data_IF_306906389755
#
_entry.id   IF_306906389755
#
_cell.length_a   1.000
_cell.length_b   1.000
_cell.length_c   1.000
_cell.angle_alpha   90.00
_cell.angle_beta   90.00
_cell.angle_gamma   90.00
#
_symmetry.space_group_name_H-M   'P 1'
#
loop_
_entity.id
_entity.type
_entity.pdbx_description
1 polymer ?
#
# COMPACT_ATOMS: atom_id res chain seq x y z
N UNK A 1 0.84 -4.25 -77.64
CA UNK A 1 0.85 -3.69 -78.55
C UNK A 1 -0.14 -2.93 -77.47
N UNK A 2 1.01 -1.41 -77.29
CA UNK A 2 0.31 -0.27 -76.61
C UNK A 2 1.56 0.69 -76.78
N UNK A 3 2.22 0.93 -77.85
CA UNK A 3 3.03 2.22 -78.18
C UNK A 3 2.37 3.39 -77.07
N UNK A 4 3.06 3.62 -75.74
CA UNK A 4 3.06 4.96 -75.28
C UNK A 4 3.71 6.12 -75.97
N UNK A 5 2.57 6.70 -76.89
CA UNK A 5 3.03 7.68 -77.80
C UNK A 5 4.53 8.55 -77.66
N UNK A 6 5.11 8.14 -78.10
CA UNK A 6 6.70 8.85 -78.33
C UNK A 6 6.93 9.87 -78.99
N UNK A 7 7.57 10.65 -78.43
CA UNK A 7 7.58 12.56 -78.34
C UNK A 7 7.42 12.69 -80.02
N UNK A 8 6.40 13.58 -79.98
CA UNK A 8 6.44 14.22 -81.50
C UNK A 8 6.77 14.79 -82.03
N UNK A 9 6.70 15.31 -83.69
CA UNK A 9 7.43 16.98 -83.69
C UNK A 9 6.76 18.13 -82.95
N UNK A 10 6.17 18.17 -82.85
CA UNK A 10 5.66 19.36 -82.14
C UNK A 10 6.04 19.46 -80.80
N UNK A 11 6.66 18.42 -80.19
CA UNK A 11 7.23 18.34 -78.85
C UNK A 11 9.26 18.37 -79.29
N UNK A 12 9.76 17.87 -80.29
CA UNK A 12 10.91 17.54 -80.51
C UNK A 12 11.39 18.56 -81.00
N UNK A 13 11.05 19.77 -82.71
CA UNK A 13 11.27 20.40 -83.08
C UNK A 13 11.16 22.00 -82.05
N UNK A 14 10.67 22.22 -81.09
CA UNK A 14 10.90 23.37 -80.60
C UNK A 14 11.70 23.12 -79.39
N UNK A 15 12.53 21.92 -79.41
CA UNK A 15 13.37 21.48 -78.71
C UNK A 15 14.65 21.68 -79.06
N UNK A 16 14.87 21.36 -80.45
CA UNK A 16 15.63 21.30 -81.25
C UNK A 16 16.08 22.73 -81.26
N UNK A 17 14.90 23.85 -81.51
CA UNK A 17 15.40 25.19 -81.27
C UNK A 17 15.67 25.96 -80.41
N UNK A 18 15.41 25.48 -79.32
CA UNK A 18 15.47 25.93 -78.05
C UNK A 18 17.77 25.83 -77.74
N UNK A 19 17.77 24.69 -78.72
CA UNK A 19 19.48 23.82 -78.78
C UNK A 19 20.23 24.89 -79.91
N UNK A 20 19.26 25.79 -80.15
CA UNK A 20 20.07 26.76 -81.05
C UNK A 20 19.90 25.75 -83.24
N UNK A 21 19.33 24.44 -83.44
CA UNK A 21 19.64 24.14 -84.46
C UNK A 21 18.35 24.44 -85.25
N UNK A 22 18.34 24.80 -86.48
CA UNK A 22 18.05 25.05 -87.56
C UNK A 22 16.96 24.23 -87.83
N UNK A 23 16.17 23.57 -87.93
CA UNK A 23 15.30 21.88 -88.67
C UNK A 23 14.27 22.42 -89.78
N UNK A 24 14.88 23.85 -90.58
CA UNK A 24 14.56 23.84 -92.12
C UNK A 24 12.78 24.04 -92.38
N UNK A 25 12.10 23.75 -91.03
CA UNK A 25 10.68 23.70 -91.40
C UNK A 25 10.38 21.66 -91.85
N UNK A 26 11.36 21.20 -91.86
CA UNK A 26 11.08 19.55 -91.79
C UNK A 26 10.91 18.70 -90.62
N UNK A 27 9.68 17.64 -91.25
CA UNK A 27 9.27 16.94 -90.37
C UNK A 27 10.47 15.63 -89.77
N UNK A 28 10.63 15.20 -88.57
CA UNK A 28 11.23 14.45 -88.00
C UNK A 28 10.61 13.60 -87.49
N UNK A 29 9.28 12.92 -87.35
CA UNK A 29 8.58 11.99 -87.70
C UNK A 29 8.94 10.68 -87.69
N UNK A 30 9.26 10.83 -89.11
CA UNK A 30 10.14 9.45 -89.21
C UNK A 30 11.08 8.73 -88.95
N UNK A 31 12.11 9.75 -88.10
CA UNK A 31 13.06 9.48 -88.05
C UNK A 31 12.65 9.07 -86.04
N UNK A 32 11.20 9.37 -85.57
CA UNK A 32 11.18 9.11 -84.15
C UNK A 32 10.25 8.25 -83.92
N UNK A 33 9.82 7.69 -85.25
CA UNK A 33 9.28 6.49 -85.47
C UNK A 33 10.00 5.10 -85.94
N UNK A 34 11.41 5.12 -86.10
CA UNK A 34 12.57 4.46 -86.97
C UNK A 34 12.72 3.82 -85.93
N UNK A 35 12.90 2.96 -85.22
CA UNK A 35 13.59 2.01 -83.95
C UNK A 35 15.47 1.92 -84.08
N UNK A 36 15.65 2.90 -85.62
CA UNK A 36 17.04 2.28 -85.46
C UNK A 36 17.61 3.94 -84.46
N UNK A 37 16.98 4.69 -84.49
CA UNK A 37 17.49 6.28 -84.53
C UNK A 37 16.11 7.12 -83.38
N UNK A 38 14.99 6.18 -82.96
CA UNK A 38 13.71 6.49 -82.00
C UNK A 38 14.70 6.82 -80.60
N UNK A 39 15.32 5.78 -80.07
CA UNK A 39 15.83 5.57 -78.48
C UNK A 39 16.91 6.71 -78.59
N UNK A 40 17.52 6.99 -79.77
CA UNK A 40 18.93 8.14 -79.46
C UNK A 40 18.35 9.30 -79.64
N UNK A 41 17.13 10.08 -80.14
CA UNK A 41 16.46 10.81 -80.41
C UNK A 41 15.71 11.11 -78.91
N UNK A 42 15.03 10.15 -78.38
CA UNK A 42 14.49 10.15 -77.15
C UNK A 42 15.49 10.36 -75.59
N UNK A 43 16.80 10.17 -76.04
CA UNK A 43 17.66 9.98 -75.11
C UNK A 43 18.33 11.32 -74.92
N UNK A 44 18.68 11.94 -76.21
CA UNK A 44 18.87 13.34 -76.53
C UNK A 44 18.01 14.40 -75.96
N UNK A 45 16.44 14.45 -76.19
CA UNK A 45 15.43 15.18 -75.60
C UNK A 45 15.60 14.93 -74.44
N UNK A 46 15.79 13.59 -73.55
CA UNK A 46 15.64 14.23 -71.96
C UNK A 46 16.82 14.40 -70.92
N UNK A 47 17.94 14.53 -72.05
CA UNK A 47 19.30 14.84 -71.22
C UNK A 47 20.00 15.70 -71.55
N UNK A 48 19.89 16.50 -72.72
CA UNK A 48 20.42 17.91 -73.02
C UNK A 48 19.37 18.81 -72.97
N UNK A 49 20.00 19.80 -72.26
CA UNK A 49 19.13 21.13 -71.76
C UNK A 49 20.44 22.26 -72.14
N UNK A 50 19.98 23.56 -72.29
CA UNK A 50 20.52 25.06 -72.22
C UNK A 50 21.49 24.82 -71.23
N UNK A 51 21.61 24.40 -70.56
CA UNK A 51 22.68 24.34 -69.34
C UNK A 51 23.90 22.97 -69.33
N UNK A 52 23.71 22.17 -70.45
CA UNK A 52 25.02 21.26 -70.95
C UNK A 52 24.72 21.49 -72.70
N UNK A 53 24.57 22.24 -73.00
CA UNK A 53 25.08 22.35 -74.53
C UNK A 53 26.22 23.48 -74.29
N UNK A 54 27.56 23.18 -74.95
CA UNK A 54 28.01 24.22 -74.71
C UNK A 54 28.02 25.13 -75.88
N UNK A 55 27.55 26.47 -75.33
CA UNK A 55 27.49 27.38 -76.34
C UNK A 55 28.75 28.43 -77.08
N UNK A 56 28.83 28.55 -77.88
CA UNK A 56 29.78 29.35 -78.62
C UNK A 56 30.33 30.32 -77.70
N UNK A 57 30.13 30.73 -76.79
CA UNK A 57 30.49 31.34 -75.50
C UNK A 57 31.46 31.08 -74.57
N UNK A 58 30.90 29.88 -74.57
CA UNK A 58 31.72 28.70 -73.88
C UNK A 58 32.76 28.21 -74.52
N UNK A 59 32.63 27.40 -75.85
CA UNK A 59 33.54 27.12 -76.22
C UNK A 59 34.90 28.45 -76.41
N UNK A 60 34.49 29.58 -76.89
CA UNK A 60 35.37 30.56 -76.74
C UNK A 60 36.11 31.12 -75.54
N UNK A 61 35.39 30.69 -74.06
CA UNK A 61 35.83 31.14 -72.89
C UNK A 61 36.58 29.71 -72.24
N UNK A 62 36.46 28.52 -72.78
CA UNK A 62 37.44 27.66 -72.73
C UNK A 62 38.70 27.44 -73.58
N UNK A 63 38.41 27.57 -74.87
CA UNK A 63 39.54 27.63 -75.95
C UNK A 63 40.65 29.28 -75.03
N UNK A 64 39.96 30.25 -75.13
CA UNK A 64 41.11 31.33 -74.14
C UNK A 64 41.44 31.04 -72.79
N UNK A 65 41.04 30.00 -72.10
CA UNK A 65 41.55 29.46 -71.07
C UNK A 65 42.33 28.21 -70.97
N UNK A 66 42.41 27.57 -72.38
CA UNK A 66 43.24 26.93 -72.71
C UNK A 66 44.35 27.69 -72.80
N UNK A 67 44.49 28.83 -73.80
CA UNK A 67 45.46 29.40 -74.34
C UNK A 67 46.24 29.99 -73.52
N UNK A 68 45.42 30.30 -72.50
CA UNK A 68 46.37 30.80 -71.38
C UNK A 68 46.77 29.88 -70.45
N UNK A 69 46.88 28.85 -70.09
CA UNK A 69 47.23 27.59 -69.52
C UNK A 69 46.66 27.55 -68.08
N UNK A 70 45.44 27.76 -68.14
CA UNK A 70 44.75 27.94 -66.95
C UNK A 70 43.69 27.04 -66.39
N UNK A 71 43.63 26.32 -67.52
CA UNK A 71 42.92 24.54 -67.59
C UNK A 71 44.14 23.76 -67.07
N UNK A 72 43.60 23.06 -65.92
CA UNK A 72 44.90 21.73 -65.57
C UNK A 72 44.17 20.82 -66.64
N UNK A 73 45.57 20.33 -66.73
CA UNK A 73 45.42 18.82 -67.05
C UNK A 73 44.71 17.79 -66.52
N UNK A 74 44.20 16.89 -67.61
CA UNK A 74 42.71 16.25 -66.89
C UNK A 74 43.19 15.02 -65.91
N UNK A 75 44.80 14.72 -65.52
CA UNK A 75 45.25 13.94 -64.54
C UNK A 75 45.39 14.84 -63.58
N UNK A 76 45.59 15.86 -63.37
CA UNK A 76 45.86 17.03 -62.37
C UNK A 76 43.95 17.18 -61.51
N UNK A 77 43.36 17.42 -62.78
CA UNK A 77 42.15 17.97 -62.43
C UNK A 77 41.18 16.74 -61.72
N UNK A 78 40.98 14.97 -61.87
CA UNK A 78 41.02 14.07 -61.30
C UNK A 78 41.20 14.42 -59.91
N UNK A 79 42.30 14.67 -59.93
CA UNK A 79 43.43 13.85 -58.50
C UNK A 79 43.04 15.37 -57.45
N UNK A 80 42.67 16.77 -57.74
CA UNK A 80 42.09 17.61 -57.38
C UNK A 80 40.30 17.73 -57.00
N UNK A 81 39.72 16.65 -58.02
CA UNK A 81 38.07 16.78 -57.26
C UNK A 81 38.70 15.92 -56.53
N UNK A 82 38.62 14.77 -56.60
CA UNK A 82 39.11 13.52 -55.46
C UNK A 82 39.41 14.20 -54.49
N UNK A 83 40.93 15.28 -54.22
CA UNK A 83 41.08 16.02 -53.17
C UNK A 83 40.18 16.88 -52.20
N UNK A 84 39.40 17.51 -53.33
CA UNK A 84 38.15 18.41 -52.73
C UNK A 84 36.92 17.09 -51.94
N UNK A 85 36.69 16.12 -53.03
CA UNK A 85 35.93 15.46 -52.43
C UNK A 85 36.06 14.62 -51.09
N UNK A 86 37.32 14.47 -50.83
CA UNK A 86 37.85 13.77 -49.19
C UNK A 86 37.85 14.74 -48.51
N UNK A 87 38.24 15.93 -48.67
CA UNK A 87 38.11 17.36 -47.56
C UNK A 87 36.88 17.57 -46.90
N UNK A 88 35.58 17.25 -48.28
CA UNK A 88 34.36 17.44 -47.60
C UNK A 88 33.56 16.09 -48.54
N UNK A 89 33.38 15.09 -47.05
CA UNK A 89 32.68 13.93 -47.05
C UNK A 89 31.21 14.07 -47.37
N UNK A 90 30.68 13.76 -48.35
CA UNK A 90 29.24 13.98 -48.55
C UNK A 90 29.12 15.04 -49.69
N UNK A 91 29.85 15.48 -50.42
CA UNK A 91 30.20 16.23 -52.01
C UNK A 91 29.32 15.63 -52.90
N UNK A 92 28.38 15.82 -53.13
CA UNK A 92 27.93 14.56 -54.83
C UNK A 92 28.53 16.06 -55.65
N UNK A 93 29.10 15.19 -56.87
CA UNK A 93 29.34 15.45 -57.97
C UNK A 93 28.09 16.02 -59.12
N UNK A 94 27.88 16.73 -59.96
CA UNK A 94 27.21 17.31 -60.72
C UNK A 94 27.51 16.28 -62.31
N UNK A 95 26.18 15.40 -62.29
CA UNK A 95 26.19 13.81 -62.61
C UNK A 95 26.34 12.33 -62.32
N UNK A 96 26.61 12.46 -61.01
CA UNK A 96 26.65 11.10 -60.22
C UNK A 96 25.14 11.24 -59.19
N UNK A 97 24.27 10.45 -59.95
CA UNK A 97 22.83 10.58 -60.22
C UNK A 97 22.78 9.46 -58.60
N UNK A 98 23.78 8.50 -58.44
CA UNK A 98 23.77 7.22 -57.39
C UNK A 98 23.70 7.85 -56.35
N UNK A 99 25.08 8.96 -56.09
CA UNK A 99 25.47 9.55 -54.54
C UNK A 99 24.32 10.53 -54.40
N UNK A 100 23.98 11.02 -55.54
CA UNK A 100 22.88 11.73 -54.98
C UNK A 100 21.30 11.48 -54.61
N UNK A 101 21.16 10.48 -55.08
CA UNK A 101 20.14 9.53 -53.98
C UNK A 101 20.31 9.04 -53.02
N UNK A 102 21.46 8.29 -52.76
CA UNK A 102 22.03 7.86 -51.68
C UNK A 102 22.06 9.38 -50.72
N UNK A 103 22.16 10.74 -51.09
CA UNK A 103 22.11 11.81 -50.12
C UNK A 103 20.87 12.21 -49.84
N UNK A 104 20.02 11.75 -50.77
CA UNK A 104 18.90 12.34 -50.49
C UNK A 104 18.45 11.51 -49.21
N UNK A 105 18.32 10.05 -49.76
CA UNK A 105 17.67 9.04 -48.82
C UNK A 105 18.93 9.12 -47.07
N UNK A 106 19.90 9.34 -46.71
CA UNK A 106 19.89 10.08 -45.61
C UNK A 106 19.80 11.09 -45.35
N UNK A 107 19.45 12.62 -45.73
CA UNK A 107 19.15 13.40 -45.65
C UNK A 107 17.30 12.79 -45.22
N UNK A 108 16.56 11.97 -45.79
CA UNK A 108 15.35 11.81 -45.24
C UNK A 108 14.84 10.54 -43.76
N UNK A 109 16.39 10.20 -43.87
CA UNK A 109 16.82 9.15 -42.87
C UNK A 109 16.55 10.33 -41.82
N UNK A 110 17.51 11.11 -41.50
CA UNK A 110 17.62 12.21 -40.74
C UNK A 110 16.50 12.90 -39.93
N UNK A 111 15.58 13.65 -41.27
CA UNK A 111 14.56 14.21 -40.97
C UNK A 111 13.52 13.25 -40.40
N UNK A 112 13.32 11.96 -40.48
CA UNK A 112 12.42 11.02 -39.59
C UNK A 112 12.83 11.22 -38.58
N UNK A 113 14.26 10.47 -38.09
CA UNK A 113 15.03 10.49 -36.80
C UNK A 113 14.51 11.72 -36.20
N UNK A 114 14.76 13.12 -36.90
CA UNK A 114 14.18 14.32 -36.09
C UNK A 114 12.71 14.43 -35.30
N UNK A 115 11.85 13.94 -36.20
CA UNK A 115 10.25 13.98 -35.90
C UNK A 115 10.17 12.85 -34.96
N UNK A 116 11.19 11.84 -35.08
CA UNK A 116 10.71 10.62 -33.40
C UNK A 116 11.20 11.41 -32.54
N UNK A 117 12.54 11.73 -32.51
CA UNK A 117 13.18 12.95 -31.43
C UNK A 117 11.76 13.84 -30.80
N UNK A 118 11.30 14.24 -31.62
CA UNK A 118 10.78 15.66 -31.28
C UNK A 118 9.27 14.87 -30.53
N UNK A 119 8.68 13.74 -31.33
CA UNK A 119 8.17 13.18 -30.44
C UNK A 119 8.28 12.35 -29.36
N UNK A 120 9.36 12.30 -28.90
CA UNK A 120 9.64 11.97 -27.90
C UNK A 120 10.26 13.47 -26.72
N UNK A 121 9.88 14.00 -26.71
CA UNK A 121 10.79 15.17 -26.42
C UNK A 121 8.68 15.85 -25.88
N UNK A 122 7.93 15.45 -26.52
CA UNK A 122 6.27 15.85 -26.02
C UNK A 122 6.07 14.73 -25.00
N UNK A 123 6.42 13.54 -25.36
CA UNK A 123 5.74 12.81 -24.41
C UNK A 123 6.81 12.67 -22.78
N UNK A 124 8.38 12.96 -22.98
CA UNK A 124 8.84 13.64 -21.39
C UNK A 124 8.66 14.82 -21.20
N UNK A 125 8.08 15.68 -21.81
CA UNK A 125 7.47 17.16 -20.84
C UNK A 125 5.88 16.56 -20.46
N UNK A 126 4.96 15.74 -21.10
CA UNK A 126 4.09 14.92 -20.61
C UNK A 126 4.15 14.55 -19.39
N UNK A 127 5.19 13.47 -19.18
CA UNK A 127 5.51 12.96 -18.04
C UNK A 127 6.30 13.28 -17.12
N UNK A 128 6.67 14.49 -17.33
CA UNK A 128 7.53 15.42 -15.94
C UNK A 128 6.13 16.51 -15.38
N UNK A 129 5.13 16.57 -16.38
CA UNK A 129 3.95 17.32 -15.94
C UNK A 129 2.85 16.22 -15.21
N UNK A 130 2.65 14.93 -15.55
CA UNK A 130 2.39 14.51 -14.40
C UNK A 130 3.04 14.18 -13.40
N UNK A 131 4.32 13.62 -13.20
CA UNK A 131 5.19 13.66 -12.25
C UNK A 131 4.57 14.86 -11.24
N UNK A 132 5.29 16.14 -11.50
CA UNK A 132 4.85 17.45 -11.19
C UNK A 132 3.47 17.52 -9.84
N UNK A 133 2.86 16.92 -10.58
CA UNK A 133 0.94 16.53 -10.24
C UNK A 133 0.74 15.82 -9.12
N UNK A 134 1.48 14.91 -9.38
CA UNK A 134 1.31 13.92 -8.15
C UNK A 134 2.00 13.76 -7.48
N UNK A 135 3.50 14.74 -7.20
CA UNK A 135 4.31 15.31 -6.09
C UNK A 135 3.75 16.13 -5.74
N UNK A 136 2.73 17.02 -5.77
CA UNK A 136 1.65 18.32 -5.30
C UNK A 136 0.42 17.30 -4.65
N UNK A 137 -0.01 16.26 -4.86
CA UNK A 137 -1.12 15.53 -4.53
C UNK A 137 -0.69 15.17 -3.15
N UNK A 138 0.92 13.85 -3.70
CA UNK A 138 1.52 13.37 -2.38
C UNK A 138 1.72 14.38 -0.92
N UNK A 139 2.24 15.61 -1.38
CA UNK A 139 2.69 16.66 -0.65
C UNK A 139 1.03 17.05 -0.01
N UNK A 140 0.16 17.18 -0.27
CA UNK A 140 -1.15 17.15 0.26
C UNK A 140 -1.40 16.37 1.33
N UNK A 141 -1.37 14.84 0.59
CA UNK A 141 -1.90 13.66 1.70
C UNK A 141 -1.48 13.57 3.45
N UNK A 142 0.27 14.05 2.61
CA UNK A 142 1.42 14.12 3.53
C UNK A 142 1.29 14.96 4.85
N UNK A 143 0.88 16.18 4.26
CA UNK A 143 -0.15 17.53 5.58
C UNK A 143 -1.30 16.97 6.08
N UNK A 144 -1.79 16.36 5.66
CA UNK A 144 -3.38 15.74 6.13
C UNK A 144 -2.67 15.55 7.43
N UNK A 145 -1.87 13.91 6.98
CA UNK A 145 -1.56 12.79 7.67
C UNK A 145 -0.81 13.39 9.07
N UNK A 146 -0.48 14.75 8.57
CA UNK A 146 0.69 15.23 9.66
C UNK A 146 -0.50 15.96 10.64
N UNK A 147 -1.20 16.40 10.36
CA UNK A 147 -2.27 17.41 10.98
C UNK A 147 -3.18 16.71 12.11
N UNK A 148 -3.46 15.16 10.78
CA UNK A 148 -4.31 14.06 11.89
C UNK A 148 -3.44 13.97 12.90
N UNK A 149 -1.75 13.54 12.75
CA UNK A 149 -0.87 12.78 13.87
C UNK A 149 -0.98 13.58 15.03
N UNK A 150 -0.90 15.19 14.77
CA UNK A 150 -0.95 15.95 15.40
C UNK A 150 -2.38 16.35 16.33
N UNK A 151 -3.01 16.09 16.04
CA UNK A 151 -4.60 16.61 16.46
C UNK A 151 -5.00 14.59 17.74
N UNK A 152 -4.32 13.48 16.77
CA UNK A 152 -4.64 12.17 18.02
C UNK A 152 -3.65 12.40 18.83
N UNK A 153 -1.96 13.03 19.55
CA UNK A 153 -1.18 13.24 19.81
C UNK A 153 -1.44 14.30 21.11
N UNK A 154 -2.73 15.81 20.79
CA UNK A 154 -3.45 16.66 21.47
C UNK A 154 -4.33 15.65 22.59
N UNK A 155 -5.29 14.73 21.70
CA UNK A 155 -6.18 14.41 22.12
C UNK A 155 -5.96 12.90 23.25
N UNK A 156 -4.59 12.25 22.69
CA UNK A 156 -3.99 11.70 23.38
C UNK A 156 -3.39 12.14 25.12
N UNK A 157 -3.06 12.84 24.89
CA UNK A 157 -2.65 14.36 26.11
C UNK A 157 -3.96 14.83 26.81
N UNK A 158 -4.81 14.77 26.35
CA UNK A 158 -5.96 15.57 27.00
C UNK A 158 -7.08 14.05 28.05
N UNK A 159 -6.98 12.76 26.96
CA UNK A 159 -7.53 11.79 27.93
C UNK A 159 -6.61 11.62 28.98
N UNK A 160 -5.12 11.63 29.27
CA UNK A 160 -4.07 11.44 29.93
C UNK A 160 -4.43 12.22 31.12
N UNK A 161 -4.24 13.66 31.03
CA UNK A 161 -5.19 14.24 31.25
C UNK A 161 -6.29 14.34 33.17
N UNK A 162 -7.42 13.74 32.06
CA UNK A 162 -8.80 13.49 32.65
C UNK A 162 -8.64 11.71 33.14
N UNK A 163 -7.74 11.50 32.54
CA UNK A 163 -7.60 9.98 33.71
C UNK A 163 -6.35 9.97 34.78
N UNK A 164 -6.13 11.27 34.89
CA UNK A 164 -4.92 11.61 36.23
C UNK A 164 -6.28 12.02 36.96
N UNK A 165 -6.86 12.80 36.55
CA UNK A 165 -7.85 13.64 37.95
C UNK A 165 -9.25 12.54 37.57
N UNK A 166 -9.54 11.95 37.43
CA UNK A 166 -10.45 10.92 37.96
C UNK A 166 -10.08 9.82 39.36
N UNK A 167 -8.24 9.56 38.39
CA UNK A 167 -7.68 8.57 39.64
C UNK A 167 -7.63 9.59 40.76
N UNK A 168 -6.71 11.14 40.96
CA UNK A 168 -6.79 11.56 42.32
C UNK A 168 -7.95 11.87 42.84
N UNK A 169 -9.31 11.50 42.16
CA UNK A 169 -10.51 11.48 42.62
C UNK A 169 -11.29 10.60 43.29
N UNK A 170 -10.48 9.23 42.76
CA UNK A 170 -11.01 7.92 43.61
C UNK A 170 -10.02 8.15 44.54
N UNK A 171 -8.99 8.31 44.59
CA UNK A 171 -8.08 8.37 45.90
C UNK A 171 -8.74 9.32 46.95
N UNK A 172 -8.99 10.28 46.81
CA UNK A 172 -9.59 11.36 47.65
C UNK A 172 -11.29 10.37 48.31
N UNK A 173 -11.81 9.92 47.42
CA UNK A 173 -12.80 9.25 47.53
C UNK A 173 -12.72 7.87 48.81
N UNK A 174 -11.63 7.21 48.09
CA UNK A 174 -10.89 6.36 48.90
C UNK A 174 -10.21 6.72 50.72
N UNK A 175 -9.86 7.52 49.97
CA UNK A 175 -9.22 8.30 51.93
C UNK A 175 -10.87 8.55 53.25
N UNK A 176 -11.60 9.20 52.35
CA UNK A 176 -12.54 9.26 52.72
C UNK A 176 -13.63 8.33 53.76
N UNK A 177 -13.17 6.89 52.93
CA UNK A 177 -14.18 6.10 53.37
C UNK A 177 -13.11 5.11 54.29
N UNK A 178 -11.72 5.21 54.28
CA UNK A 178 -10.78 5.12 55.57
C UNK A 178 -10.98 5.54 56.28
N UNK A 179 -11.49 7.47 56.34
CA UNK A 179 -11.82 7.79 57.68
C UNK A 179 -13.40 7.47 58.10
N UNK A 180 -14.22 7.03 57.47
CA UNK A 180 -15.14 6.96 58.06
C UNK A 180 -15.22 5.61 58.40
N UNK A 181 -14.71 4.94 57.92
CA UNK A 181 -14.16 3.37 58.64
C UNK A 181 -13.65 3.47 60.31
N UNK A 182 -12.66 4.03 60.06
CA UNK A 182 -12.06 4.62 61.01
C UNK A 182 -12.23 5.16 62.71
N UNK A 183 -13.36 6.32 61.86
CA UNK A 183 -14.20 6.91 62.84
C UNK A 183 -15.43 5.98 63.46
N UNK A 184 -15.66 5.16 62.25
CA UNK A 184 -16.74 3.86 62.84
C UNK A 184 -15.77 2.97 63.83
N UNK A 185 -14.89 2.43 63.73
CA UNK A 185 -14.46 1.65 64.54
C UNK A 185 -13.95 2.01 65.99
N UNK A 186 -13.28 3.57 65.78
CA UNK A 186 -13.28 4.11 67.33
C UNK A 186 -14.56 4.23 67.63
N UNK A 187 -15.62 4.17 67.03
CA UNK A 187 -16.68 4.45 68.24
C UNK A 187 -17.24 2.95 68.58
N UNK A 188 -17.05 2.04 67.86
CA UNK A 188 -17.02 0.57 68.24
C UNK A 188 -16.05 0.26 69.14
N UNK A 189 -14.97 0.66 69.21
CA UNK A 189 -13.96 -0.02 70.25
C UNK A 189 -14.55 0.63 71.36
N UNK A 190 -15.03 2.18 71.60
CA UNK A 190 -15.18 2.49 73.18
C UNK A 190 -16.72 2.42 73.69
N UNK A 191 -17.48 1.82 73.13
CA UNK A 191 -18.74 0.75 73.41
C UNK A 191 -18.37 0.11 74.39
N UNK A 192 -17.48 -0.25 75.08
CA UNK A 192 -17.36 -1.17 75.78
C UNK A 192 -17.92 -0.60 77.30
N UNK A 193 -17.41 0.74 77.22
CA UNK A 193 -17.52 1.68 78.22
C UNK A 193 -18.64 2.29 78.46
N UNK A 194 -19.83 2.78 76.97
CA UNK A 194 -21.02 3.47 77.44
C UNK A 194 -21.84 2.85 76.78
N UNK A 195 -22.77 2.35 76.96
CA UNK A 195 -24.39 1.66 76.54
C UNK A 195 -25.14 2.65 75.96
N UNK A 196 -25.06 3.54 76.83
CA UNK A 196 -25.80 4.82 75.86
C UNK A 196 -25.50 4.89 74.94
N UNK A 197 -24.18 5.19 74.07
CA UNK A 197 -23.26 5.66 73.09
C UNK A 197 -23.70 4.36 72.14
N UNK A 198 -23.64 3.53 72.23
CA UNK A 198 -23.83 2.18 71.44
C UNK A 198 -24.80 2.08 70.92
N UNK A 199 -26.31 2.63 72.37
CA UNK A 199 -27.88 2.26 71.44
C UNK A 199 -27.61 4.01 70.28
N UNK A 200 -27.36 5.16 70.56
CA UNK A 200 -27.05 5.94 70.18
C UNK A 200 -27.22 5.72 68.84
N UNK A 201 -25.36 5.27 68.26
CA UNK A 201 -25.04 4.75 67.15
C UNK A 201 -25.57 3.86 66.72
N UNK A 202 -26.27 2.91 67.25
CA UNK A 202 -27.24 1.57 66.69
C UNK A 202 -28.63 2.43 66.01
N UNK A 203 -28.95 3.45 66.68
CA UNK A 203 -30.05 4.14 65.99
C UNK A 203 -29.55 5.44 65.05
N UNK A 204 -28.78 6.46 65.41
CA UNK A 204 -28.55 7.17 64.51
C UNK A 204 -27.16 6.79 63.75
N UNK A 205 -26.33 6.16 64.14
CA UNK A 205 -25.56 6.03 63.23
C UNK A 205 -25.03 6.16 61.76
N UNK A 206 -24.24 6.28 60.96
CA UNK A 206 -24.23 6.30 59.40
C UNK A 206 -24.59 5.07 58.74
N UNK A 207 -25.20 4.24 59.37
CA UNK A 207 -25.78 3.25 58.54
C UNK A 207 -26.87 3.21 57.03
N UNK A 208 -27.29 4.39 57.55
CA UNK A 208 -28.08 4.74 56.41
C UNK A 208 -27.32 5.34 55.48
N UNK A 209 -26.67 6.42 55.66
CA UNK A 209 -25.24 6.98 54.64
C UNK A 209 -24.51 5.94 54.43
N UNK A 210 -24.15 4.85 54.80
CA UNK A 210 -23.35 3.48 54.79
C UNK A 210 -24.30 2.98 53.60
N UNK A 211 -25.43 2.35 53.87
CA UNK A 211 -26.61 2.09 53.05
C UNK A 211 -27.13 3.15 51.56
N UNK A 212 -26.97 4.15 51.97
CA UNK A 212 -26.71 4.79 50.35
C UNK A 212 -25.56 4.49 49.92
N UNK A 213 -24.35 4.67 50.42
CA UNK A 213 -23.09 4.77 49.96
C UNK A 213 -23.42 3.42 49.17
N UNK A 214 -23.27 2.32 49.88
CA UNK A 214 -23.74 0.72 49.12
C UNK A 214 -24.66 0.84 48.24
N UNK A 215 -25.53 1.60 48.25
CA UNK A 215 -26.47 1.53 47.03
C UNK A 215 -26.22 2.49 45.62
N UNK A 216 -25.05 3.17 46.09
CA UNK A 216 -24.76 4.11 45.15
C UNK A 216 -23.68 2.92 44.13
N UNK A 217 -22.67 2.62 45.31
CA UNK A 217 -21.42 1.66 44.50
C UNK A 217 -22.75 0.65 43.93
N UNK A 218 -23.50 -0.12 44.51
CA UNK A 218 -24.44 -0.84 43.74
C UNK A 218 -25.06 -0.59 42.40
N UNK A 219 -25.12 0.71 42.22
CA UNK A 219 -26.13 1.49 41.35
C UNK A 219 -25.02 1.62 39.84
N UNK A 220 -23.66 2.45 40.51
CA UNK A 220 -22.76 2.65 39.71
C UNK A 220 -22.05 0.89 38.99
N UNK A 221 -22.19 -0.08 39.87
CA UNK A 221 -21.67 -1.24 39.31
C UNK A 221 -22.45 -1.55 38.76
N UNK A 222 -23.95 -1.80 39.04
CA UNK A 222 -24.82 -2.29 37.91
C UNK A 222 -25.01 -0.83 36.65
N UNK A 223 -24.74 0.17 36.68
CA UNK A 223 -24.53 0.63 35.15
C UNK A 223 -22.77 0.22 34.89
N UNK A 224 -21.80 0.09 35.46
CA UNK A 224 -20.24 -0.55 35.15
C UNK A 224 -20.81 -1.69 34.02
N UNK A 225 -21.80 -3.12 35.07
CA UNK A 225 -21.05 -4.17 34.26
C UNK A 225 -22.64 -3.91 33.03
N UNK A 226 -23.54 -3.24 33.32
CA UNK A 226 -24.56 -2.70 31.81
C UNK A 226 -23.44 -2.34 30.92
N UNK A 227 -23.23 -0.99 31.21
CA UNK A 227 -22.15 -0.40 29.79
C UNK A 227 -21.10 -1.30 29.54
N UNK A 228 -20.69 -2.21 30.24
CA UNK A 228 -19.76 -3.07 29.89
C UNK A 228 -19.92 -4.34 29.40
N UNK A 229 -21.22 -4.71 30.17
CA UNK A 229 -21.16 -6.44 29.23
C UNK A 229 -22.34 -5.86 28.57
N UNK A 230 -23.41 -4.99 28.36
CA UNK A 230 -24.20 -4.91 27.09
C UNK A 230 -23.25 -4.48 25.78
N UNK A 231 -22.24 -3.40 25.93
CA UNK A 231 -21.37 -3.56 25.34
C UNK A 231 -21.01 -4.73 24.48
N UNK A 232 -21.33 -6.07 24.83
CA UNK A 232 -21.00 -7.15 24.02
C UNK A 232 -22.56 -7.36 23.31
N UNK A 233 -23.41 -7.01 23.44
CA UNK A 233 -24.83 -6.93 23.15
C UNK A 233 -24.84 -5.87 21.85
N UNK A 234 -24.49 -4.87 21.26
CA UNK A 234 -24.56 -3.62 20.83
C UNK A 234 -22.94 -4.35 19.79
N UNK A 235 -22.27 -5.86 20.05
CA UNK A 235 -21.44 -6.13 18.73
C UNK A 235 -21.90 -6.25 17.56
N UNK A 236 -23.71 -6.33 17.94
CA UNK A 236 -24.13 -6.63 16.34
C UNK A 236 -24.12 -5.92 15.21
N UNK A 237 -23.95 -4.18 15.44
CA UNK A 237 -23.87 -3.32 14.25
C UNK A 237 -22.32 -3.45 14.10
N UNK A 238 -21.09 -3.99 14.83
CA UNK A 238 -19.73 -4.72 14.46
C UNK A 238 -19.69 -5.24 13.49
N UNK A 239 -20.72 -6.46 13.80
CA UNK A 239 -21.06 -7.47 13.06
C UNK A 239 -21.19 -7.65 11.59
N UNK A 240 -22.43 -6.57 11.60
CA UNK A 240 -22.62 -6.54 9.83
C UNK A 240 -21.74 -5.05 9.40
N UNK A 241 -21.47 -4.25 9.74
CA UNK A 241 -20.44 -3.35 9.44
C UNK A 241 -19.06 -4.20 8.88
N UNK A 242 -18.70 -5.47 9.87
CA UNK A 242 -17.62 -6.13 9.23
C UNK A 242 -17.88 -7.60 8.21
N UNK A 243 -19.16 -7.81 8.52
CA UNK A 243 -19.66 -8.55 7.16
C UNK A 243 -19.92 -8.00 6.00
N UNK A 244 -19.83 -6.92 6.02
CA UNK A 244 -20.33 -5.84 4.74
C UNK A 244 -18.58 -5.20 4.48
N UNK A 245 -18.10 -4.58 5.11
CA UNK A 245 -16.49 -4.84 4.71
C UNK A 245 -16.13 -6.34 4.72
N UNK A 246 -16.12 -7.06 4.68
CA UNK A 246 -15.45 -8.60 4.42
C UNK A 246 -16.51 -8.61 2.69
N UNK A 247 -17.57 -8.31 2.44
CA UNK A 247 -18.23 -8.72 1.45
C UNK A 247 -17.34 -7.61 0.05
N UNK A 248 -17.57 -6.16 0.73
CA UNK A 248 -16.73 -5.16 0.16
C UNK A 248 -15.29 -5.70 -0.55
N UNK A 249 -14.41 -6.36 0.50
CA UNK A 249 -13.38 -6.86 0.05
C UNK A 249 -13.01 -7.95 -0.58
N UNK A 250 -14.07 -8.71 -0.40
CA UNK A 250 -14.55 -9.88 -1.25
C UNK A 250 -14.71 -9.54 -3.01
N UNK A 251 -16.02 -8.47 -2.99
CA UNK A 251 -15.76 -8.35 -4.23
C UNK A 251 -15.13 -7.21 -4.90
N UNK A 252 -14.17 -6.74 -3.83
CA UNK A 252 -13.29 -5.89 -4.44
C UNK A 252 -11.61 -6.45 -4.94
N UNK A 253 -11.70 -7.31 -4.69
CA UNK A 253 -10.51 -8.91 -4.68
C UNK A 253 -11.01 -9.50 -6.08
N UNK A 254 -12.02 -9.88 -6.53
CA UNK A 254 -12.85 -10.51 -7.44
C UNK A 254 -12.96 -9.32 -8.85
N UNK A 255 -13.19 -8.02 -8.41
CA UNK A 255 -13.06 -7.09 -9.54
C UNK A 255 -11.65 -6.93 -9.96
N UNK A 256 -10.78 -6.62 -8.77
CA UNK A 256 -9.06 -6.59 -8.89
C UNK A 256 -8.35 -8.17 -10.07
N UNK A 257 -9.06 -9.36 -9.66
CA UNK A 257 -9.13 -10.40 -10.13
C UNK A 257 -9.59 -10.44 -11.77
N UNK A 258 -10.63 -10.03 -11.64
CA UNK A 258 -11.11 -9.91 -13.65
C UNK A 258 -10.20 -8.74 -13.97
N UNK A 259 -9.85 -7.51 -13.80
CA UNK A 259 -9.03 -6.45 -13.97
C UNK A 259 -7.79 -6.85 -14.31
N UNK A 260 -7.05 -7.76 -13.34
CA UNK A 260 -5.61 -8.43 -13.56
C UNK A 260 -5.62 -9.55 -15.11
N UNK A 261 -6.62 -9.98 -14.75
CA UNK A 261 -6.73 -10.92 -16.13
C UNK A 261 -6.96 -10.45 -17.38
N UNK A 262 -8.02 -9.53 -17.72
CA UNK A 262 -8.45 -8.80 -18.71
C UNK A 262 -6.41 -7.82 -19.02
N UNK A 263 -6.50 -7.26 -17.91
CA UNK A 263 -4.89 -6.69 -18.38
C UNK A 263 -3.88 -7.36 -18.64
N UNK A 264 -3.61 -9.00 -18.83
CA UNK A 264 -2.56 -9.76 -19.05
C UNK A 264 -2.91 -10.42 -20.26
N UNK A 265 -3.85 -10.40 -20.48
CA UNK A 265 -5.06 -10.92 -22.00
C UNK A 265 -4.63 -9.67 -23.05
N UNK A 266 -4.95 -8.58 -22.60
CA UNK A 266 -4.86 -7.20 -23.04
C UNK A 266 -3.43 -6.77 -23.86
N UNK A 267 -2.34 -7.53 -22.53
CA UNK A 267 -0.81 -7.18 -22.83
C UNK A 267 -0.34 -7.66 -23.48
N UNK A 268 -0.38 -9.26 -23.28
CA UNK A 268 -0.73 -10.53 -23.97
C UNK A 268 -0.92 -9.88 -25.55
N UNK A 269 -1.88 -9.92 -25.91
CA UNK A 269 -2.49 -9.54 -27.37
C UNK A 269 -1.60 -8.06 -28.18
N UNK A 270 -1.64 -7.18 -27.42
CA UNK A 270 -0.74 -5.98 -27.57
C UNK A 270 1.09 -6.15 -28.01
N UNK A 271 1.25 -7.43 -27.32
CA UNK A 271 3.02 -7.86 -27.25
C UNK A 271 2.98 -8.96 -28.45
N UNK A 272 1.88 -9.64 -29.05
CA UNK A 272 1.72 -10.30 -29.90
C UNK A 272 1.48 -9.72 -31.28
N UNK A 273 0.46 -8.36 -31.35
CA UNK A 273 0.71 -7.64 -32.52
C UNK A 273 1.84 -6.69 -33.15
N UNK A 274 2.43 -6.15 -31.57
CA UNK A 274 3.91 -5.47 -31.71
C UNK A 274 5.00 -6.54 -32.60
N UNK A 275 4.73 -8.21 -31.99
CA UNK A 275 5.71 -8.57 -32.51
C UNK A 275 5.69 -8.80 -33.98
N UNK A 276 4.37 -9.01 -34.43
CA UNK A 276 3.60 -9.12 -36.12
C UNK A 276 4.46 -8.17 -36.74
N UNK A 277 3.80 -6.95 -36.20
CA UNK A 277 4.39 -5.77 -36.61
C UNK A 277 5.77 -5.64 -37.15
N UNK A 278 6.68 -6.10 -36.14
CA UNK A 278 8.29 -6.12 -36.18
C UNK A 278 8.51 -7.09 -37.35
N UNK A 279 8.09 -8.45 -37.35
CA UNK A 279 8.34 -9.19 -38.54
C UNK A 279 7.86 -8.86 -40.03
N UNK A 280 6.16 -7.87 -39.95
CA UNK A 280 6.34 -7.62 -41.47
C UNK A 280 7.07 -6.35 -41.54
N UNK A 281 7.60 -5.50 -40.61
CA UNK A 281 8.46 -4.56 -41.22
C UNK A 281 9.56 -4.84 -41.74
N UNK A 282 10.48 -5.46 -41.57
CA UNK A 282 11.46 -6.33 -41.82
C UNK A 282 11.03 -7.43 -43.00
N UNK A 283 9.97 -7.46 -44.02
CA UNK A 283 10.04 -8.35 -44.84
C UNK A 283 9.11 -7.57 -45.94
N UNK A 284 9.41 -6.52 -45.70
CA UNK A 284 8.26 -5.21 -47.21
C UNK A 284 8.94 -5.65 -48.37
N UNK A 285 10.16 -6.03 -48.45
CA UNK A 285 11.04 -5.04 -49.51
C UNK A 285 12.00 -7.24 -49.60
N UNK A 286 11.74 -8.10 -49.93
CA UNK A 286 12.36 -8.79 -50.14
C UNK A 286 12.50 -9.59 -51.73
N UNK A 287 13.83 -9.47 -51.97
CA UNK A 287 13.99 -10.01 -53.29
C UNK A 287 13.84 -11.63 -53.53
N UNK A 288 13.18 -11.86 -54.99
CA UNK A 288 12.23 -13.11 -54.70
C UNK A 288 13.60 -14.28 -54.59
N UNK A 289 14.98 -14.20 -54.39
CA UNK A 289 15.76 -15.28 -54.54
C UNK A 289 16.45 -15.32 -53.12
N UNK A 290 15.89 -14.20 -52.06
CA UNK A 290 15.90 -14.46 -50.49
C UNK A 290 14.55 -14.83 -49.83
N UNK A 291 13.48 -14.81 -50.40
CA UNK A 291 12.20 -15.22 -49.76
C UNK A 291 12.24 -16.86 -48.53
N UNK A 292 13.13 -17.99 -49.71
CA UNK A 292 14.00 -18.72 -48.26
C UNK A 292 14.65 -18.85 -47.17
N UNK A 293 15.56 -17.61 -47.66
CA UNK A 293 16.45 -17.36 -46.17
C UNK A 293 15.51 -16.66 -45.29
N UNK A 294 14.91 -15.52 -45.84
CA UNK A 294 13.55 -14.50 -44.87
C UNK A 294 13.02 -15.59 -44.18
N UNK A 295 12.33 -16.68 -44.89
CA UNK A 295 11.32 -17.58 -44.27
C UNK A 295 11.65 -18.35 -43.07
N UNK A 296 13.38 -18.87 -43.48
CA UNK A 296 13.43 -19.53 -42.68
C UNK A 296 14.36 -18.40 -41.33
N UNK A 297 14.74 -17.45 -41.21
CA UNK A 297 14.78 -16.62 -40.33
C UNK A 297 13.31 -16.43 -39.59
N UNK A 298 12.00 -15.82 -40.15
CA UNK A 298 11.14 -15.80 -39.69
C UNK A 298 10.68 -17.52 -38.77
N UNK A 299 10.99 -18.63 -39.22
CA UNK A 299 10.65 -19.67 -38.50
C UNK A 299 11.69 -20.03 -37.03
N UNK A 300 12.90 -19.43 -37.32
CA UNK A 300 13.17 -19.42 -36.28
C UNK A 300 12.98 -18.26 -35.33
N UNK A 301 12.49 -17.08 -35.63
CA UNK A 301 12.34 -15.82 -34.72
C UNK A 301 10.79 -16.70 -33.97
N UNK A 302 9.84 -17.38 -34.70
CA UNK A 302 8.86 -17.75 -34.03
C UNK A 302 9.07 -18.92 -33.25
N UNK A 303 10.06 -19.98 -33.21
CA UNK A 303 10.66 -21.06 -32.62
C UNK A 303 11.05 -20.35 -31.36
N UNK A 304 12.00 -19.06 -31.24
CA UNK A 304 12.37 -18.60 -30.02
C UNK A 304 11.44 -18.07 -29.29
N UNK A 305 10.15 -17.27 -29.64
CA UNK A 305 8.90 -16.82 -29.01
C UNK A 305 8.03 -18.01 -28.44
N UNK A 306 7.86 -18.87 -29.13
CA UNK A 306 7.42 -19.99 -28.85
C UNK A 306 8.27 -20.95 -27.34
N UNK A 307 9.56 -20.48 -27.29
CA UNK A 307 10.18 -21.22 -26.20
C UNK A 307 10.00 -19.81 -24.65
N UNK A 308 10.45 -18.78 -25.37
CA UNK A 308 9.77 -17.97 -24.69
C UNK A 308 8.48 -17.65 -23.81
N UNK A 309 7.53 -18.13 -24.75
CA UNK A 309 6.12 -18.62 -24.43
C UNK A 309 5.92 -19.11 -23.16
N UNK A 310 6.53 -20.57 -23.20
CA UNK A 310 7.16 -22.06 -22.15
C UNK A 310 7.60 -21.39 -20.96
N UNK A 311 8.72 -20.57 -21.29
CA UNK A 311 9.50 -20.02 -20.09
C UNK A 311 9.16 -19.46 -18.88
N UNK A 312 7.75 -18.28 -19.96
CA UNK A 312 6.93 -17.35 -19.08
C UNK A 312 5.90 -18.13 -18.38
N UNK A 313 5.23 -19.15 -19.13
CA UNK A 313 4.09 -19.79 -18.78
C UNK A 313 5.00 -20.98 -17.53
N UNK A 314 5.67 -20.95 -17.29
CA UNK A 314 6.60 -22.07 -16.15
C UNK A 314 7.07 -20.84 -15.22
N UNK A 315 7.11 -19.57 -15.56
CA UNK A 315 7.26 -19.01 -14.14
C UNK A 315 6.59 -17.84 -13.62
N UNK A 316 5.30 -18.06 -14.37
CA UNK A 316 3.99 -17.89 -13.88
C UNK A 316 3.26 -19.00 -13.37
N UNK A 317 3.64 -20.21 -13.91
CA UNK A 317 3.25 -21.17 -13.12
C UNK A 317 3.84 -21.34 -11.19
N UNK A 318 5.47 -21.15 -11.33
CA UNK A 318 6.21 -21.05 -10.17
C UNK A 318 5.64 -19.85 -9.15
N UNK A 319 5.46 -18.66 -9.81
CA UNK A 319 4.95 -17.33 -9.07
C UNK A 319 3.66 -17.30 -8.43
N UNK A 320 2.68 -18.21 -9.33
CA UNK A 320 1.16 -18.48 -8.45
C UNK A 320 1.51 -19.58 -7.56
N UNK A 321 2.21 -20.91 -7.52
CA UNK A 321 2.36 -21.89 -6.13
C UNK A 321 3.24 -20.82 -5.12
N UNK A 322 4.08 -20.21 -5.01
CA UNK A 322 4.31 -19.60 -4.41
C UNK A 322 3.59 -18.70 -3.43
N UNK A 323 2.97 -18.00 -4.51
CA UNK A 323 1.72 -17.11 -3.70
C UNK A 323 0.95 -17.97 -3.05
N UNK A 324 0.14 -18.85 -3.71
CA UNK A 324 -0.38 -19.58 -2.80
C UNK A 324 0.32 -20.34 -1.30
N UNK A 325 1.49 -21.06 -1.58
CA UNK A 325 2.05 -21.15 -0.38
C UNK A 325 2.46 -19.86 0.56
N UNK A 326 2.41 -18.90 0.38
CA UNK A 326 2.70 -17.51 1.30
C UNK A 326 1.57 -17.47 1.81
N UNK A 327 0.30 -17.52 1.15
CA UNK A 327 -1.11 -17.19 1.57
C UNK A 327 -1.49 -18.50 2.35
N UNK A 328 -1.12 -19.39 2.06
CA UNK A 328 -1.59 -20.76 2.76
C UNK A 328 -0.70 -20.56 4.22
N UNK A 329 0.91 -20.46 4.36
CA UNK A 329 1.45 -20.14 5.68
C UNK A 329 1.16 -19.55 6.36
N UNK A 330 0.26 -18.01 6.46
CA UNK A 330 0.26 -16.89 6.66
C UNK A 330 -1.16 -17.41 7.37
N UNK A 331 -1.92 -17.84 6.93
CA UNK A 331 -3.29 -18.58 7.40
C UNK A 331 -3.17 -19.45 8.30
N UNK A 332 -2.13 -20.43 8.29
CA UNK A 332 -1.88 -21.20 9.38
C UNK A 332 -1.59 -20.38 10.57
N UNK A 333 -0.51 -19.50 10.24
CA UNK A 333 0.39 -18.60 11.63
C UNK A 333 -0.39 -17.81 12.12
N UNK A 334 -1.61 -17.28 11.46
CA UNK A 334 -2.58 -15.89 11.96
C UNK A 334 -3.38 -16.90 12.94
N UNK A 335 -3.70 -18.43 12.25
CA UNK A 335 -4.92 -19.00 13.31
C UNK A 335 -4.10 -19.88 14.10
N UNK A 336 -2.81 -20.35 14.29
CA UNK A 336 -1.81 -20.46 15.47
C UNK A 336 -1.30 -19.19 16.58
N UNK A 337 -1.51 -18.10 16.04
CA UNK A 337 -1.23 -16.85 16.60
C UNK A 337 -2.41 -16.90 17.83
N UNK A 338 -3.68 -16.69 17.18
CA UNK A 338 -4.97 -16.51 17.55
C UNK A 338 -5.02 -17.93 18.50
N UNK A 339 -5.21 -18.83 18.25
CA UNK A 339 -5.18 -19.55 19.11
C UNK A 339 -4.65 -19.75 20.51
N UNK A 340 -3.17 -19.78 20.33
CA UNK A 340 -2.23 -19.12 21.25
C UNK A 340 -2.77 -18.46 22.32
N UNK A 341 -3.18 -16.84 21.49
CA UNK A 341 -3.53 -15.85 22.33
C UNK A 341 -4.94 -16.58 23.31
N UNK A 342 -6.13 -17.43 22.84
CA UNK A 342 -7.41 -17.49 23.92
C UNK A 342 -6.54 -18.66 24.69
N UNK A 343 -5.33 -19.43 24.55
CA UNK A 343 -5.11 -20.08 25.46
C UNK A 343 -4.67 -19.12 26.72
N UNK A 344 -3.75 -18.40 26.40
CA UNK A 344 -3.12 -17.35 26.91
C UNK A 344 -4.14 -16.95 27.98
N UNK A 345 -5.21 -16.52 27.43
CA UNK A 345 -6.19 -15.68 28.74
C UNK A 345 -6.87 -16.83 29.21
N UNK A 346 -7.69 -17.91 28.86
CA UNK A 346 -7.76 -18.97 29.37
C UNK A 346 -7.09 -19.17 30.57
N UNK A 347 -5.31 -19.53 30.54
CA UNK A 347 -4.48 -19.59 31.63
C UNK A 347 -4.30 -18.75 32.47
N UNK A 348 -4.63 -17.37 32.31
CA UNK A 348 -4.87 -16.26 33.44
C UNK A 348 -5.96 -15.99 34.03
N UNK A 349 -6.80 -16.74 33.56
CA UNK A 349 -8.35 -16.91 34.12
C UNK A 349 -8.11 -17.68 34.79
N UNK A 350 -7.98 -19.37 34.72
CA UNK A 350 -7.79 -19.88 35.36
C UNK A 350 -6.48 -19.89 37.52
N UNK A 351 -5.60 -19.30 36.87
CA UNK A 351 -4.39 -18.87 37.65
C UNK A 351 -5.57 -17.63 38.47
N UNK A 352 -6.27 -16.78 38.41
CA UNK A 352 -7.57 -15.88 38.67
C UNK A 352 -7.86 -16.90 40.33
N UNK A 353 -9.27 -18.20 39.40
CA UNK A 353 -9.69 -18.82 39.67
C UNK A 353 -9.07 -19.23 40.80
N UNK A 354 -8.04 -20.26 40.38
CA UNK A 354 -7.05 -20.82 41.36
C UNK A 354 -6.58 -19.93 42.76
N UNK A 355 -6.37 -18.96 42.73
CA UNK A 355 -6.12 -17.87 43.50
C UNK A 355 -7.40 -17.43 44.64
N UNK A 356 -8.69 -16.94 43.74
CA UNK A 356 -9.57 -17.20 44.39
C UNK A 356 -10.28 -18.29 45.50
N UNK A 357 -10.23 -19.57 44.45
CA UNK A 357 -10.74 -20.89 44.87
C UNK A 357 -9.33 -21.05 46.85
N UNK A 358 -8.42 -20.69 46.34
CA UNK A 358 -7.48 -21.20 47.89
C UNK A 358 -7.99 -20.32 48.51
N UNK A 359 -8.40 -18.88 48.36
CA UNK A 359 -8.80 -17.75 49.41
C UNK A 359 -10.14 -18.64 50.51
N UNK A 360 -10.74 -18.57 49.81
CA UNK A 360 -12.04 -19.65 49.46
C UNK A 360 -11.94 -20.57 50.61
N UNK A 361 -11.46 -21.74 50.64
CA UNK A 361 -10.76 -22.70 51.27
C UNK A 361 -9.91 -22.44 52.14
N UNK A 362 -9.62 -21.27 52.57
CA UNK A 362 -8.67 -20.80 54.09
C UNK A 362 -9.41 -20.14 54.53
N UNK A 363 -10.55 -19.35 54.04
CA UNK A 363 -11.59 -18.60 54.69
C UNK A 363 -12.90 -19.91 55.54
N UNK A 364 -12.93 -20.77 54.69
CA UNK A 364 -14.02 -21.78 55.36
C UNK A 364 -13.27 -22.82 56.20
N UNK A 365 -12.17 -23.18 56.31
CA UNK A 365 -10.70 -23.71 57.14
C UNK A 365 -11.27 -22.88 58.74
N UNK A 366 -10.53 -21.65 58.79
CA UNK A 366 -10.95 -20.75 59.48
C UNK A 366 -12.25 -20.45 60.01
N UNK A 367 -13.49 -20.48 59.45
CA UNK A 367 -14.70 -20.38 60.07
C UNK A 367 -14.87 -21.76 60.57
N UNK A 368 -14.59 -22.81 60.31
CA UNK A 368 -14.94 -23.82 60.41
C UNK A 368 -13.89 -23.96 62.21
N UNK A 369 -13.09 -24.08 61.78
CA UNK A 369 -12.22 -23.61 63.22
C UNK A 369 -12.74 -22.84 64.45
N UNK A 370 -13.38 -21.62 63.85
CA UNK A 370 -14.19 -20.68 65.22
C UNK A 370 -15.28 -21.38 65.39
N UNK A 371 -16.18 -22.12 64.62
CA UNK A 371 -17.11 -22.74 64.62
C UNK A 371 -16.91 -24.16 65.93
N UNK A 372 -15.63 -24.98 65.66
CA UNK A 372 -15.71 -26.00 66.46
C UNK A 372 -15.12 -25.41 67.87
N UNK A 373 -14.43 -23.86 68.14
CA UNK A 373 -14.13 -23.30 69.25
C UNK A 373 -15.85 -23.25 70.13
N UNK A 374 -16.69 -22.10 69.22
CA UNK A 374 -17.48 -22.16 70.19
C UNK A 374 -18.43 -23.23 70.41
N UNK A 375 -18.97 -24.37 69.71
CA UNK A 375 -19.22 -25.68 70.36
C UNK A 375 -19.04 -26.40 71.25
N UNK A 376 -17.17 -26.51 71.43
CA UNK A 376 -16.45 -26.42 72.70
C UNK A 376 -16.93 -25.44 73.98
N UNK A 377 -16.88 -24.43 73.93
CA UNK A 377 -17.20 -23.22 74.99
C UNK A 377 -18.50 -23.90 75.52
N UNK A 378 -19.26 -23.94 74.30
CA UNK A 378 -21.23 -24.39 74.92
C UNK A 378 -20.92 -25.42 75.28
N UNK A 379 -20.23 -26.44 75.34
CA UNK A 379 -20.58 -27.68 75.53
C UNK A 379 -19.63 -27.61 77.11
N UNK A 380 -18.85 -26.39 77.44
CA UNK A 380 -18.07 -26.80 78.65
C UNK A 380 -19.05 -26.00 79.42
N UNK A 381 -20.13 -24.74 78.78
CA UNK A 381 -20.83 -24.19 79.81
C UNK A 381 -22.38 -24.87 80.19
N UNK A 382 -22.28 -26.05 79.08
CA UNK A 382 -23.49 -26.89 79.74
C UNK A 382 -23.50 -27.91 80.98
N UNK A 383 -21.56 -28.13 80.63
CA UNK A 383 -21.22 -29.41 82.08
C UNK A 383 -21.27 -28.24 82.92
N UNK A 384 -20.57 -27.10 83.09
CA UNK A 384 -20.33 -26.21 84.80
C UNK A 384 -22.30 -26.00 84.51
N UNK A 385 -22.78 -25.28 83.80
CA UNK A 385 -24.68 -25.52 84.46
C UNK A 385 -25.24 -26.36 84.86
N UNK A 386 -24.45 -28.04 84.30
CA UNK A 386 -25.27 -29.40 85.10
C UNK A 386 -24.38 -29.80 86.41
N UNK A 387 -23.20 -29.42 87.02
CA UNK A 387 -22.23 -29.58 87.86
C UNK A 387 -23.33 -28.57 89.19
N UNK A 388 -23.09 -27.41 88.44
CA UNK A 388 -24.32 -26.16 89.31
C UNK A 388 -25.33 -26.47 89.69
N UNK A 389 -26.11 -27.57 88.37
CA UNK A 389 -27.58 -27.51 89.10
C UNK A 389 -27.38 -29.09 90.12
N UNK A 390 -26.24 -30.34 89.84
CA UNK A 390 -25.74 -31.01 90.79
C UNK A 390 -25.65 -30.51 92.03
N UNK A 391 -24.70 -29.64 91.96
CA UNK A 391 -24.84 -28.99 93.36
C UNK A 391 -25.51 -27.85 94.12
N UNK A 392 -26.20 -27.17 93.79
CA UNK A 392 -27.83 -26.71 93.90
C UNK A 392 -28.73 -27.91 94.66
N UNK A 393 -28.63 -29.30 93.94
CA UNK A 393 -29.73 -30.05 94.55
C UNK A 393 -29.07 -31.12 95.61
N UNK A 394 -27.82 -30.95 95.93
CA UNK A 394 -27.06 -31.74 96.97
C UNK A 394 -26.75 -30.75 98.34
N UNK A 395 -27.13 -29.94 97.66
CA UNK A 395 -26.21 -29.09 99.34
C UNK A 395 -27.60 -28.75 100.47
N UNK A 396 -28.14 -29.70 101.23
CA UNK A 396 -29.23 -28.84 102.30
C UNK A 396 -28.35 -28.34 103.11
N UNK A 397 -28.81 -26.71 102.74
CA UNK A 397 -28.93 -25.75 103.81
C UNK A 397 -28.08 -24.62 103.72
N UNK A 398 -26.41 -24.79 104.04
CA UNK A 398 -25.62 -23.58 103.79
C UNK A 398 -25.01 -23.38 103.01
N UNK A 399 -25.02 -23.86 101.82
CA UNK A 399 -24.66 -23.02 100.44
C UNK A 399 -25.71 -22.18 99.10
N UNK A 400 -26.87 -21.88 99.86
CA UNK A 400 -27.59 -21.03 99.46
C UNK A 400 -27.25 -19.53 99.82
N UNK A 401 -26.47 -19.67 100.94
CA UNK A 401 -26.34 -17.74 101.67
C UNK A 401 -24.88 -17.66 101.16
N UNK A 402 -23.77 -18.60 100.43
CA UNK A 402 -22.59 -18.64 99.63
C UNK A 402 -22.89 -17.92 97.92
N UNK A 403 -23.78 -18.57 97.69
CA UNK A 403 -24.29 -18.05 96.33
C UNK A 403 -25.14 -16.33 96.27
N UNK A 404 -25.62 -16.07 96.89
CA UNK A 404 -25.74 -14.28 97.17
C UNK A 404 -24.94 -13.63 97.27
N UNK A 405 -24.06 -13.89 98.33
CA UNK A 405 -22.41 -13.60 99.01
C UNK A 405 -21.62 -13.02 97.54
N UNK A 406 -21.74 -14.42 97.02
CA UNK A 406 -20.77 -13.91 95.70
C UNK A 406 -21.04 -13.08 94.90
N UNK A 407 -22.24 -12.90 94.59
CA UNK A 407 -23.18 -12.08 93.77
C UNK A 407 -23.22 -10.86 94.23
N UNK A 408 -23.66 -10.76 95.70
CA UNK A 408 -22.97 -9.07 96.10
C UNK A 408 -22.21 -8.55 96.29
N UNK A 409 -21.06 -9.35 96.22
CA UNK A 409 -19.65 -8.87 96.58
C UNK A 409 -18.69 -8.14 94.97
N UNK A 410 -19.76 -9.30 93.78
CA UNK A 410 -19.45 -8.48 92.91
C UNK A 410 -19.91 -6.88 92.14
N UNK A 411 -20.81 -6.71 92.97
CA UNK A 411 -21.85 -5.31 92.36
C UNK A 411 -20.83 -4.02 93.08
N UNK A 412 -20.14 -4.67 94.52
CA UNK A 412 -19.45 -3.34 95.10
C UNK A 412 -17.54 -2.68 94.86
N UNK A 413 -17.25 -3.59 94.09
CA UNK A 413 -15.69 -3.49 93.74
C UNK A 413 -15.55 -2.37 92.23
N UNK A 414 -16.17 -1.43 92.28
CA UNK A 414 -16.26 -0.63 91.24
C UNK A 414 -16.73 0.88 91.34
N UNK A 415 -16.75 0.98 92.74
CA UNK A 415 -16.76 3.11 93.38
C UNK A 415 -15.67 2.85 94.45
N UNK A 416 -14.55 2.84 94.53
CA UNK A 416 -13.46 2.88 95.18
C UNK A 416 -12.15 2.74 94.04
N UNK A 417 -12.31 4.26 93.31
CA UNK A 417 -10.77 4.56 93.28
C UNK A 417 -10.63 6.00 92.63
N UNK A 418 -11.81 6.70 92.49
CA UNK A 418 -11.91 8.11 92.05
C UNK A 418 -11.00 9.00 93.36
N UNK A 419 -10.11 9.70 93.38
CA UNK A 419 -9.42 10.68 94.34
C UNK A 419 -7.86 10.32 95.07
N UNK A 420 -7.19 11.71 94.85
CA UNK A 420 -5.68 11.66 94.69
C UNK A 420 -4.84 11.03 93.75
N UNK A 421 -3.72 12.09 93.26
CA UNK A 421 -3.65 13.18 93.38
C UNK A 421 -2.98 13.59 92.19
N UNK A 422 -3.01 15.21 91.66
CA UNK A 422 -1.74 15.73 91.46
C UNK A 422 -0.75 15.39 90.08
#
# INVERSE_FOLDING_TARGET
MNSLNDMSDEEFIPFLHSLGVDTYKKSFEWMLNDPDFSDVLRWIYKNLDQNNALTDREEYRYAELEKKGKLLPPDELESKIISIQNEFEGLCLPGDNDSLEDIKLDISMQKDKLIMLEKHEIILKELIEQNESTKEELTLEVTKLNVTLQQCADDEKSAGEECIELAEQEESIFNDVIHIIGDALSVYGNCVIDKELSKRFFTFGPFESYRQSQALFKSHFDLYTSKKFSKKQNDHSNEEELQNALAEAKNMESWLSNALCVYIETKGELSGEQAKLHLISNYNNIHPSQITVSAMEAQSAIELLEQEESILEQQLQMAVKHFVDRRTNLAVEMTARSALAVRERVREELLVLQRVTCRALRVDALVYSALRRELRAAEELLHFAASLRAHALCSDAPARDRLVSVMCTRTHVHTYTRDRDT
#
